data_IF_247282727298
#
_entry.id   IF_247282727298
#
_cell.length_a   1.000
_cell.length_b   1.000
_cell.length_c   1.000
_cell.angle_alpha   90.00
_cell.angle_beta   90.00
_cell.angle_gamma   90.00
#
_symmetry.space_group_name_H-M   'P 1'
#
loop_
_entity.id
_entity.type
_entity.pdbx_description
1 polymer ?
#
# COMPACT_ATOMS: atom_id res chain seq x y z
N UNK A 1 -20.50 -1.90 4.74
CA UNK A 1 -20.82 -1.08 3.42
C UNK A 1 -20.41 -1.47 2.42
N UNK A 2 -21.14 -2.24 1.82
CA UNK A 2 -20.98 -3.38 0.60
C UNK A 2 -19.94 -2.75 -0.72
N UNK A 3 -18.47 -3.76 -1.00
CA UNK A 3 -17.30 -3.20 -1.15
C UNK A 3 -16.76 -2.46 -0.83
N UNK A 4 -16.19 -1.80 0.51
CA UNK A 4 -15.86 -0.74 1.49
C UNK A 4 -13.95 -0.71 0.74
N UNK A 5 -13.90 -1.77 1.15
CA UNK A 5 -12.00 -2.00 0.40
C UNK A 5 -11.65 -1.76 -1.28
N UNK A 6 -12.48 -2.09 -1.75
CA UNK A 6 -12.54 -2.39 -2.98
C UNK A 6 -12.61 -0.88 -3.65
N UNK A 7 -13.29 -0.06 -2.94
CA UNK A 7 -13.44 1.04 -3.69
C UNK A 7 -12.42 2.37 -2.97
N UNK A 8 -11.46 1.82 -1.95
CA UNK A 8 -10.28 2.46 -1.21
C UNK A 8 -9.13 2.87 -2.22
N UNK A 9 -8.94 3.85 -2.47
CA UNK A 9 -7.28 3.92 -3.32
C UNK A 9 -6.60 4.39 -2.15
N UNK A 10 -5.11 4.41 -2.19
CA UNK A 10 -4.04 5.33 -1.66
C UNK A 10 -3.99 6.92 -2.88
N UNK A 11 -4.13 7.55 -1.24
CA UNK A 11 -3.71 9.23 -1.78
C UNK A 11 -2.30 9.19 -1.17
N UNK A 12 -1.85 9.44 -0.87
CA UNK A 12 -0.46 9.57 0.33
C UNK A 12 -0.18 9.16 1.32
N UNK A 13 0.97 8.04 0.95
CA UNK A 13 1.36 7.14 1.41
C UNK A 13 3.03 7.01 1.98
N UNK A 14 3.76 6.67 3.08
CA UNK A 14 5.23 5.60 2.99
C UNK A 14 4.84 3.89 2.82
N UNK A 15 5.27 3.18 2.53
CA UNK A 15 5.18 1.72 2.63
C UNK A 15 6.52 1.47 2.93
N UNK A 16 6.69 0.79 3.76
CA UNK A 16 8.49 -0.08 3.91
C UNK A 16 7.93 -1.37 4.27
N UNK A 17 9.35 -2.00 3.42
CA UNK A 17 9.41 -3.89 3.31
C UNK A 17 10.90 -3.64 4.44
N UNK A 18 10.73 -4.53 5.01
CA UNK A 18 12.47 -4.96 5.54
C UNK A 18 11.96 -6.89 5.75
N UNK A 19 13.19 -7.66 4.84
CA UNK A 19 13.39 -8.87 4.30
C UNK A 19 14.40 -9.34 5.25
N UNK A 20 14.22 -10.33 6.05
CA UNK A 20 15.37 -10.46 6.80
C UNK A 20 16.41 -12.22 6.08
N UNK A 21 16.85 -12.36 6.71
CA UNK A 21 17.92 -13.27 5.98
C UNK A 21 17.04 -14.99 6.16
N UNK A 22 16.60 -15.23 7.21
CA UNK A 22 15.48 -16.42 7.39
C UNK A 22 14.70 -16.27 6.53
N UNK A 23 14.26 -15.19 5.55
CA UNK A 23 13.49 -15.46 4.50
C UNK A 23 11.46 -14.88 5.39
N UNK A 24 11.71 -14.69 6.44
CA UNK A 24 10.47 -13.91 7.43
C UNK A 24 10.64 -12.54 6.82
N UNK A 25 9.50 -11.59 6.68
CA UNK A 25 10.04 -10.08 6.47
C UNK A 25 8.32 -9.52 7.46
N UNK A 26 8.36 -8.47 7.56
CA UNK A 26 7.86 -7.22 8.12
C UNK A 26 7.84 -5.97 7.26
N UNK A 27 6.36 -5.74 7.22
CA UNK A 27 5.64 -4.62 6.63
C UNK A 27 5.21 -3.91 7.34
N UNK A 28 4.82 -2.36 6.81
CA UNK A 28 4.13 -1.20 7.50
C UNK A 28 3.54 -0.48 6.36
N UNK A 29 2.62 0.19 6.25
CA UNK A 29 2.15 1.25 5.78
C UNK A 29 1.64 2.49 6.84
N UNK A 30 1.84 3.75 6.46
CA UNK A 30 1.54 5.12 6.82
C UNK A 30 1.14 5.66 6.03
N UNK A 31 -0.46 6.62 5.77
CA UNK A 31 -0.98 6.88 4.69
C UNK A 31 -2.44 7.21 4.61
N UNK A 32 -2.71 7.72 3.79
CA UNK A 32 -3.73 8.48 3.38
C UNK A 32 -4.85 7.46 2.68
N UNK A 33 -5.96 7.16 2.53
CA UNK A 33 -6.75 6.33 1.52
C UNK A 33 -8.23 7.39 1.96
N UNK A 34 -8.21 7.29 0.40
CA UNK A 34 -9.56 7.87 -0.11
C UNK A 34 -11.37 7.02 -0.66
N UNK A 35 -12.07 7.02 0.09
CA UNK A 35 -13.13 6.51 -0.59
C UNK A 35 -13.56 6.86 -2.02
N UNK A 36 -13.04 6.46 -3.38
CA UNK A 36 -13.51 6.71 -4.61
C UNK A 36 -14.65 7.61 -4.75
N UNK A 37 -16.01 6.98 -4.58
CA UNK A 37 -17.17 7.50 -4.53
C UNK A 37 -17.65 8.44 -4.08
N UNK A 38 -17.32 9.29 -2.80
CA UNK A 38 -17.26 10.20 -1.69
C UNK A 38 -16.58 11.62 -2.71
N UNK A 39 -15.54 11.07 -3.46
CA UNK A 39 -14.88 12.16 -3.95
C UNK A 39 -15.18 12.46 -5.44
N UNK A 40 -15.68 11.22 -6.20
CA UNK A 40 -16.75 11.44 -7.22
C UNK A 40 -18.31 11.99 -6.98
N UNK A 41 -18.78 11.87 -6.05
CA UNK A 41 -20.29 12.76 -5.61
C UNK A 41 -19.41 14.01 -5.17
N UNK A 42 -18.32 14.67 -4.43
CA UNK A 42 -18.53 16.14 -4.27
C UNK A 42 -17.91 16.91 -5.31
N UNK A 43 -16.95 15.82 -6.26
CA UNK A 43 -17.09 16.27 -7.59
C UNK A 43 -18.42 17.02 -8.74
N UNK A 44 -19.03 16.43 -8.60
CA UNK A 44 -20.35 16.36 -9.22
C UNK A 44 -21.48 17.46 -8.77
N UNK A 45 -21.49 16.93 -7.07
CA UNK A 45 -22.71 17.92 -6.66
C UNK A 45 -21.99 19.21 -5.66
N UNK A 46 -20.50 19.48 -5.93
CA UNK A 46 -19.96 20.39 -5.12
C UNK A 46 -19.90 20.08 -3.95
N UNK A 47 -20.82 19.37 -2.87
CA UNK A 47 -20.74 18.80 -1.84
C UNK A 47 -21.23 17.25 -1.41
N UNK A 48 -20.45 16.63 -0.56
CA UNK A 48 -20.59 15.64 -0.04
C UNK A 48 -22.03 15.65 0.73
N UNK A 49 -23.07 14.58 0.71
CA UNK A 49 -24.37 13.91 1.53
C UNK A 49 -23.56 14.14 2.94
N UNK A 50 -24.72 14.82 4.16
CA UNK A 50 -24.47 14.56 5.38
C UNK A 50 -24.63 13.04 5.48
N UNK A 51 -25.48 12.45 5.50
CA UNK A 51 -26.04 11.23 6.06
C UNK A 51 -24.83 10.41 5.52
N UNK A 52 -24.18 10.64 4.26
CA UNK A 52 -23.10 9.98 3.63
C UNK A 52 -21.43 10.22 4.53
N UNK A 53 -21.66 11.36 4.85
CA UNK A 53 -20.16 11.48 5.78
C UNK A 53 -20.59 10.85 6.97
N UNK A 54 -21.56 10.83 7.76
CA UNK A 54 -21.74 10.36 8.66
C UNK A 54 -21.10 8.33 8.55
N UNK A 55 -22.18 8.12 7.63
CA UNK A 55 -21.60 6.56 7.09
C UNK A 55 -20.77 6.19 6.33
N UNK A 56 -19.67 7.23 6.39
CA UNK A 56 -18.00 7.43 6.13
C UNK A 56 -17.38 7.20 7.21
N UNK A 57 -17.58 8.20 7.92
CA UNK A 57 -17.06 8.01 10.09
C UNK A 57 -16.66 6.49 10.50
N UNK A 58 -18.24 6.11 9.91
CA UNK A 58 -18.66 4.88 11.18
C UNK A 58 -17.63 3.78 10.20
N UNK A 59 -17.33 3.88 9.10
CA UNK A 59 -16.66 3.04 8.21
C UNK A 59 -15.28 2.56 8.61
N UNK A 60 -14.79 3.69 9.12
CA UNK A 60 -13.13 3.91 9.82
C UNK A 60 -13.06 2.37 10.44
N UNK A 61 -13.91 2.14 11.63
CA UNK A 61 -13.91 0.73 12.41
C UNK A 61 -13.73 -0.45 11.00
N UNK A 62 -14.32 -0.81 10.22
CA UNK A 62 -13.77 -1.64 9.30
C UNK A 62 -12.74 -1.92 8.77
N UNK A 63 -11.91 -0.17 9.05
CA UNK A 63 -10.11 -0.40 8.81
C UNK A 63 -9.61 -1.50 10.09
N UNK A 64 -10.24 -0.86 11.05
CA UNK A 64 -9.45 -1.34 12.63
C UNK A 64 -9.85 -3.33 12.51
N UNK A 65 -10.91 -3.41 11.73
CA UNK A 65 -10.96 -5.11 12.02
C UNK A 65 -10.31 -5.56 11.21
N UNK A 66 -9.95 -5.16 10.15
CA UNK A 66 -9.44 -5.63 9.07
C UNK A 66 -7.76 -5.57 9.50
N UNK A 67 -7.68 -5.01 10.77
CA UNK A 67 -6.19 -5.39 11.05
C UNK A 67 -5.09 -3.86 11.28
N UNK A 68 -5.39 -2.65 10.47
CA UNK A 68 -4.80 -1.40 10.70
C UNK A 68 -4.74 -1.07 12.36
N UNK A 69 -3.69 -0.55 12.71
CA UNK A 69 -3.45 -0.17 13.89
C UNK A 69 -4.24 0.91 14.20
N UNK A 70 -4.25 1.96 13.13
CA UNK A 70 -5.16 3.31 13.53
C UNK A 70 -5.42 3.86 12.05
N UNK A 71 -7.01 3.95 12.56
CA UNK A 71 -7.56 4.42 11.54
C UNK A 71 -8.79 5.25 11.74
N UNK A 72 -8.18 6.66 10.97
CA UNK A 72 -9.18 8.11 11.78
C UNK A 72 -9.88 8.45 10.59
N UNK A 73 -10.82 9.24 10.34
CA UNK A 73 -12.00 9.34 9.57
C UNK A 73 -11.67 11.46 9.45
N UNK A 74 -10.78 11.79 8.06
CA UNK A 74 -10.61 13.05 7.89
C UNK A 74 -11.76 13.91 7.39
N UNK A 75 -12.87 13.78 6.75
CA UNK A 75 -13.32 13.91 6.33
C UNK A 75 -13.43 13.93 4.59
N UNK A 76 -14.95 14.15 3.94
CA UNK A 76 -14.79 14.29 2.19
C UNK A 76 -14.09 12.71 1.85
N UNK A 77 -14.81 11.54 2.58
CA UNK A 77 -14.13 10.03 1.69
C UNK A 77 -12.61 9.74 2.73
N UNK A 78 -11.90 10.87 2.82
CA UNK A 78 -10.27 10.53 3.46
C UNK A 78 -10.13 9.87 4.47
N UNK A 79 -9.60 8.74 4.73
CA UNK A 79 -9.02 8.27 6.03
C UNK A 79 -7.56 8.22 6.41
N UNK A 80 -7.00 8.60 7.46
CA UNK A 80 -5.68 8.76 7.81
C UNK A 80 -5.60 6.90 8.47
N UNK A 81 -4.52 6.25 8.26
CA UNK A 81 -4.49 4.80 8.65
C UNK A 81 -3.02 4.40 9.14
N UNK A 82 -2.84 3.68 9.80
CA UNK A 82 -1.59 2.94 10.20
C UNK A 82 -1.31 1.44 10.33
N UNK A 83 -0.61 0.87 9.60
CA UNK A 83 -0.59 -0.80 9.25
C UNK A 83 0.71 -1.46 9.39
N UNK A 84 1.14 -2.04 10.31
CA UNK A 84 1.78 -2.73 11.02
C UNK A 84 2.16 -4.23 10.75
N UNK A 85 2.68 -5.50 10.19
CA UNK A 85 2.55 -6.65 9.91
C UNK A 85 4.12 -7.45 9.99
N UNK A 86 4.22 -8.40 10.75
CA UNK A 86 5.12 -9.44 10.76
C UNK A 86 4.98 -10.69 10.31
N UNK A 87 5.40 -11.35 9.47
CA UNK A 87 4.69 -12.52 8.84
C UNK A 87 6.14 -13.57 8.65
N UNK A 88 6.06 -14.78 9.18
CA UNK A 88 7.20 -15.81 9.36
C UNK A 88 7.73 -15.86 7.54
N UNK A 89 8.36 -16.71 7.31
CA UNK A 89 8.89 -17.15 6.11
C UNK A 89 7.90 -18.05 5.37
N UNK A 90 7.97 -18.11 3.94
CA UNK A 90 6.93 -19.00 3.05
C UNK A 90 5.74 -18.53 2.94
N UNK A 91 4.96 -17.51 3.54
CA UNK A 91 3.51 -16.66 3.84
C UNK A 91 3.26 -16.13 2.45
N UNK A 92 2.25 -15.46 1.69
CA UNK A 92 2.55 -14.84 1.09
C UNK A 92 1.35 -13.37 1.95
N UNK A 93 1.80 -12.24 1.62
CA UNK A 93 0.99 -11.09 1.62
C UNK A 93 0.70 -10.19 0.68
N UNK A 94 -0.75 -9.70 1.26
CA UNK A 94 -1.46 -9.02 0.40
C UNK A 94 -1.25 -7.61 1.22
N UNK A 95 -1.21 -6.36 0.75
CA UNK A 95 -1.24 -5.11 1.03
C UNK A 95 -1.54 -4.18 0.58
N UNK A 96 -2.32 -3.57 1.73
CA UNK A 96 -2.83 -3.48 3.14
C UNK A 96 -3.49 -4.87 3.54
N UNK A 97 -4.58 -5.21 2.53
CA UNK A 97 -5.34 -5.75 2.41
C UNK A 97 -5.56 -6.77 0.78
N UNK A 98 -5.82 -8.56 0.82
CA UNK A 98 -6.57 -8.85 0.07
C UNK A 98 -8.03 -8.13 -1.15
N UNK A 99 -8.24 -7.25 -0.56
CA UNK A 99 -9.42 -6.33 -0.91
C UNK A 99 -9.14 -5.29 -1.31
N UNK A 100 -7.83 -4.56 -1.32
CA UNK A 100 -7.06 -3.24 -1.71
C UNK A 100 -5.46 -4.10 -1.19
N UNK A 101 -4.85 -4.42 -2.49
CA UNK A 101 -3.77 -4.39 -2.92
C UNK A 101 -3.10 -3.58 -3.38
N UNK A 102 -1.97 -2.76 -2.95
CA UNK A 102 -1.13 -1.78 -3.47
C UNK A 102 0.31 -2.60 -3.54
N UNK A 103 0.47 -3.71 -2.86
CA UNK A 103 1.57 -4.50 -3.32
C UNK A 103 1.37 -5.62 -2.62
N UNK A 104 2.35 -6.77 -3.21
CA UNK A 104 1.96 -8.51 -2.99
C UNK A 104 3.51 -8.44 -2.39
N UNK A 105 3.82 -9.65 -1.32
CA UNK A 105 5.10 -10.10 -1.22
C UNK A 105 5.05 -11.29 -1.06
N UNK A 106 5.21 -12.16 -2.15
CA UNK A 106 4.95 -13.68 -2.41
C UNK A 106 7.00 -14.57 -2.44
N UNK A 107 6.66 -15.51 -1.78
CA UNK A 107 7.72 -16.13 -1.79
C UNK A 107 7.83 -17.00 -2.91
N UNK A 108 8.40 -17.40 -3.57
CA UNK A 108 8.54 -18.31 -4.46
C UNK A 108 9.10 -19.72 -4.19
N UNK A 109 9.09 -20.61 -5.12
CA UNK A 109 9.56 -22.13 -5.26
C UNK A 109 10.83 -22.33 -4.87
N UNK A 110 11.97 -21.24 -5.85
CA UNK A 110 13.42 -21.33 -5.04
C UNK A 110 13.88 -20.76 -4.49
N UNK A 111 12.84 -20.45 -3.18
CA UNK A 111 13.50 -20.16 -2.10
C UNK A 111 13.23 -18.46 -2.08
N UNK A 112 13.53 -18.03 -3.46
CA UNK A 112 13.12 -16.28 -3.93
C UNK A 112 12.25 -15.37 -2.98
N UNK A 113 12.01 -14.48 -3.29
CA UNK A 113 10.80 -13.36 -1.91
C UNK A 113 11.00 -12.54 -3.12
N UNK A 114 9.88 -12.12 -4.17
CA UNK A 114 8.97 -11.15 -4.73
C UNK A 114 8.50 -9.95 -4.00
N UNK A 115 8.31 -9.03 -4.02
CA UNK A 115 7.70 -7.92 -3.54
C UNK A 115 7.36 -7.37 -4.74
N UNK A 116 6.33 -6.85 -5.47
CA UNK A 116 5.48 -6.04 -6.39
C UNK A 116 4.33 -5.30 -6.02
N UNK A 117 4.58 -4.40 -7.19
CA UNK A 117 3.01 -3.23 -6.93
C UNK A 117 2.39 -4.25 -7.31
N UNK A 118 0.68 -4.02 -6.67
CA UNK A 118 -0.45 -4.40 -7.79
C UNK A 118 -1.12 -3.32 -8.21
N UNK A 119 -1.51 -3.65 -9.60
CA UNK A 119 -2.03 -2.86 -10.81
C UNK A 119 -3.61 -2.91 -10.22
N UNK A 120 -4.03 -1.56 -9.68
CA UNK A 120 -5.84 -1.99 -10.02
C UNK A 120 -6.25 -1.93 -11.40
N UNK A 121 -7.09 -2.58 -11.09
CA UNK A 121 -8.11 -2.98 -12.61
C UNK A 121 -8.23 -1.62 -13.16
N UNK A 122 -8.05 -2.05 -14.88
CA UNK A 122 -8.03 -0.90 -16.06
C UNK A 122 -8.85 0.32 -15.57
N UNK A 123 -9.92 0.29 -14.65
CA UNK A 123 -11.00 1.54 -14.40
C UNK A 123 -10.58 1.83 -13.17
N UNK A 124 -10.07 1.91 -12.49
CA UNK A 124 -9.44 2.81 -11.16
C UNK A 124 -8.99 3.93 -11.34
N UNK A 125 -7.67 3.84 -12.08
CA UNK A 125 -6.90 5.25 -13.03
C UNK A 125 -7.97 6.41 -13.40
N UNK A 126 -8.69 5.41 -14.43
CA UNK A 126 -9.84 6.19 -14.68
C UNK A 126 -10.95 7.38 -13.89
N UNK A 127 -11.25 6.66 -12.10
CA UNK A 127 -11.84 7.43 -11.15
C UNK A 127 -11.18 8.62 -10.40
N UNK A 128 -10.23 8.69 -10.73
CA UNK A 128 -9.74 9.55 -10.30
C UNK A 128 -9.17 11.56 -11.47
N UNK A 129 -9.52 10.98 -12.39
CA UNK A 129 -9.14 11.87 -13.30
C UNK A 129 -10.31 12.73 -13.21
N UNK A 130 -10.11 14.20 -12.85
CA UNK A 130 -10.85 15.61 -12.82
C UNK A 130 -10.89 15.44 -11.48
N UNK A 131 -10.70 14.91 -10.52
CA UNK A 131 -10.76 14.92 -8.58
C UNK A 131 -9.26 15.64 -8.24
N UNK A 132 -9.38 16.31 -7.04
CA UNK A 132 -8.54 16.52 -6.40
C UNK A 132 -7.29 15.86 -5.80
N UNK A 133 -7.69 14.16 -6.15
CA UNK A 133 -6.87 13.09 -5.67
C UNK A 133 -5.69 12.77 -6.52
N UNK A 134 -4.37 13.56 -6.13
CA UNK A 134 -3.17 12.41 -6.50
C UNK A 134 -2.73 11.27 -6.08
N UNK A 135 -2.09 10.28 -6.70
CA UNK A 135 -1.15 9.41 -5.41
C UNK A 135 0.17 9.87 -5.62
N UNK A 136 0.61 10.18 -3.95
CA UNK A 136 1.84 10.50 -3.98
C UNK A 136 2.61 9.58 -2.92
N UNK A 137 2.86 8.18 -3.01
CA UNK A 137 3.65 7.22 -2.38
C UNK A 137 4.66 6.86 -2.62
N UNK A 138 5.37 6.39 -1.30
CA UNK A 138 6.45 5.69 -1.19
C UNK A 138 6.84 4.12 -0.72
N UNK A 139 7.60 3.54 -1.57
CA UNK A 139 8.10 2.21 -1.31
C UNK A 139 9.69 2.18 -1.13
N UNK A 140 9.82 1.54 0.18
CA UNK A 140 11.06 1.53 0.67
C UNK A 140 11.54 0.02 0.93
N UNK A 141 12.23 -1.13 0.46
CA UNK A 141 12.56 -2.18 0.38
C UNK A 141 13.96 -2.54 1.41
N UNK A 142 13.76 -2.57 2.49
CA UNK A 142 14.83 -2.89 3.69
C UNK A 142 15.80 -4.77 3.15
N UNK A 143 16.69 -5.24 3.10
CA UNK A 143 17.50 -6.25 3.00
C UNK A 143 18.85 -6.49 4.06
N UNK A 144 18.15 -7.21 5.09
CA UNK A 144 19.38 -7.43 5.94
C UNK A 144 20.26 -8.19 5.07
N UNK A 145 22.16 -7.88 5.61
CA UNK A 145 22.87 -8.43 4.66
C UNK A 145 23.11 -9.86 4.74
N UNK A 146 23.87 -10.15 3.55
CA UNK A 146 23.84 -11.42 3.05
C UNK A 146 22.56 -12.08 2.11
N UNK A 147 21.56 -10.91 2.05
CA UNK A 147 20.31 -11.18 1.03
C UNK A 147 21.02 -10.83 -0.80
N UNK A 148 20.29 -11.63 -1.47
CA UNK A 148 20.92 -11.64 -2.77
C UNK A 148 19.97 -10.76 -3.57
N UNK A 149 20.34 -9.98 -4.56
CA UNK A 149 19.36 -9.33 -5.40
C UNK A 149 19.30 -9.93 -7.08
N UNK A 150 18.09 -10.87 -6.83
CA UNK A 150 18.03 -10.81 -8.29
C UNK A 150 17.60 -10.56 -9.28
N UNK A 151 16.74 -9.29 -8.96
CA UNK A 151 16.60 -8.51 -10.10
C UNK A 151 15.43 -7.16 -9.94
N UNK A 152 15.32 -5.87 -10.07
CA UNK A 152 14.87 -4.76 -9.53
C UNK A 152 14.57 -3.96 -10.20
N UNK A 153 13.44 -3.00 -10.09
CA UNK A 153 13.40 -1.74 -10.98
C UNK A 153 13.12 -0.22 -10.05
N UNK A 154 13.93 -0.40 -8.82
CA UNK A 154 14.18 0.67 -7.78
C UNK A 154 14.53 2.09 -8.92
N UNK A 155 14.23 2.76 -8.31
CA UNK A 155 14.65 4.54 -8.92
C UNK A 155 15.90 4.78 -7.85
N UNK A 156 16.63 4.42 -6.77
CA UNK A 156 17.55 4.61 -6.37
C UNK A 156 17.99 4.03 -5.18
N UNK A 157 18.87 3.23 -5.00
CA UNK A 157 19.52 2.69 -3.43
C UNK A 157 20.02 3.66 -2.80
N UNK A 158 19.25 3.96 -1.23
CA UNK A 158 19.34 5.04 -0.37
C UNK A 158 20.77 4.04 0.65
N UNK A 159 21.55 5.50 1.18
CA UNK A 159 22.97 5.44 1.82
C UNK A 159 22.18 4.80 3.34
N UNK A 160 23.11 4.15 3.22
CA UNK A 160 22.86 3.02 4.74
C UNK A 160 23.91 3.29 5.79
N UNK A 161 24.58 3.49 6.83
CA UNK A 161 25.11 3.48 7.77
C UNK A 161 25.39 2.13 8.21
N UNK A 162 24.43 1.15 8.33
CA UNK A 162 24.61 -0.40 8.74
C UNK A 162 24.72 -1.34 6.99
N UNK A 163 25.48 -2.43 7.02
CA UNK A 163 25.56 -3.02 6.43
C UNK A 163 24.22 -3.72 5.84
N UNK A 164 22.98 -2.92 5.71
CA UNK A 164 21.41 -3.25 4.62
C UNK A 164 21.64 -2.73 3.58
N UNK A 165 20.89 -3.36 2.88
CA UNK A 165 20.47 -2.74 2.15
C UNK A 165 19.15 -2.18 1.28
N UNK A 166 18.92 -0.68 1.10
CA UNK A 166 17.97 0.12 0.79
C UNK A 166 17.44 0.24 -0.14
N UNK A 167 16.16 -0.03 -0.95
CA UNK A 167 15.66 0.25 -2.47
C UNK A 167 14.26 0.72 -2.52
N UNK A 168 13.90 2.05 -3.12
CA UNK A 168 13.39 3.12 -2.94
C UNK A 168 12.89 3.15 -4.43
N UNK A 169 11.42 3.49 -4.27
CA UNK A 169 10.46 3.51 -5.11
C UNK A 169 9.72 4.85 -4.83
N UNK A 170 9.35 6.07 -6.01
CA UNK A 170 8.39 6.85 -5.78
C UNK A 170 7.28 6.63 -6.46
N UNK A 171 6.18 6.60 -6.14
CA UNK A 171 4.74 5.94 -6.97
C UNK A 171 4.19 7.10 -6.87
N UNK A 172 4.15 7.50 -8.44
CA UNK A 172 3.18 9.15 -8.66
C UNK A 172 1.69 8.23 -9.62
N UNK A 173 1.47 7.36 -9.55
CA UNK A 173 0.47 6.65 -10.48
C UNK A 173 0.49 5.51 -10.39
N UNK A 174 -0.51 4.17 -10.65
CA UNK A 174 -0.73 3.03 -10.65
C UNK A 174 -0.23 2.16 -11.64
N UNK A 175 0.54 2.52 -12.19
CA UNK A 175 1.18 1.91 -13.50
C UNK A 175 2.60 2.12 -13.12
N UNK A 176 2.72 2.94 -11.41
CA UNK A 176 4.60 2.91 -11.35
C UNK A 176 5.77 1.25 -11.21
N UNK A 177 4.28 0.56 -11.06
CA UNK A 177 5.01 -0.51 -11.60
C UNK A 177 6.12 -1.58 -10.33
N UNK A 178 6.44 -1.27 -9.37
CA UNK A 178 7.44 -1.63 -8.56
C UNK A 178 8.17 -2.68 -8.29
N UNK A 179 9.19 -3.25 -8.47
CA UNK A 179 9.16 -4.51 -7.96
C UNK A 179 10.87 -4.85 -7.75
N UNK A 180 10.93 -5.87 -6.77
CA UNK A 180 12.22 -6.28 -6.62
C UNK A 180 12.38 -7.93 -5.85
N UNK A 181 13.09 -8.49 -6.99
CA UNK A 181 13.20 -10.13 -6.58
C UNK A 181 14.60 -10.86 -5.79
N UNK A 182 14.47 -11.05 -4.25
CA UNK A 182 15.56 -11.32 -3.75
C UNK A 182 15.61 -12.98 -3.33
N UNK A 183 16.96 -13.56 -2.87
CA UNK A 183 16.77 -14.29 -2.40
C UNK A 183 17.65 -14.18 -0.85
N UNK A 184 16.93 -14.77 -0.03
CA UNK A 184 17.50 -14.92 1.42
C UNK A 184 18.27 -16.53 1.22
N UNK A 185 19.47 -16.44 2.21
CA UNK A 185 20.53 -17.30 2.26
C UNK A 185 20.45 -18.41 3.17
#
# INVERSE_FOLDING_TARGET
MHNFFRTLAPERFEADVVIHADGSYAYSYDGALIFTPALIQACHAGCLDPQFEVRLKNAATQLLSEGFAEASYVGRGRYRVILRRAVADGRPSYFPSREMTIFTIRPRHDGAILVMGSRPDATAPCQLIGTDAEIDGRLTVTLDPGIEVISQNAQSKLPTFDARSRYHWRIKSPDADPFIIVKPT
#
